data_IF_625992089517
#
_entry.id   IF_625992089517
#
_cell.length_a   1.000
_cell.length_b   1.000
_cell.length_c   1.000
_cell.angle_alpha   90.00
_cell.angle_beta   90.00
_cell.angle_gamma   90.00
#
_symmetry.space_group_name_H-M   'P 1'
#
loop_
_entity.id
_entity.type
_entity.pdbx_description
1 polymer ?
#
# COMPACT_ATOMS: atom_id res chain seq x y z
N UNK A 1 -25.06 36.85 18.68
CA UNK A 1 -25.11 35.64 19.51
C UNK A 1 -24.29 34.68 18.50
N UNK A 2 -23.10 34.04 18.92
CA UNK A 2 -22.46 33.34 19.88
C UNK A 2 -23.50 32.29 19.94
N UNK A 3 -23.21 30.62 19.82
CA UNK A 3 -21.65 30.83 19.55
C UNK A 3 -21.65 29.05 18.81
N UNK A 4 -21.27 28.58 17.70
CA UNK A 4 -19.69 27.97 17.51
C UNK A 4 -19.80 26.77 18.91
N UNK A 5 -19.94 25.20 19.05
CA UNK A 5 -20.23 24.51 19.38
C UNK A 5 -20.18 23.18 18.93
N UNK A 6 -19.55 23.01 18.00
CA UNK A 6 -19.27 21.75 17.26
C UNK A 6 -18.09 20.85 18.02
N UNK A 7 -18.70 20.36 19.03
CA UNK A 7 -18.20 19.21 19.49
C UNK A 7 -16.40 18.80 18.80
N UNK A 8 -15.58 19.68 19.64
CA UNK A 8 -13.85 18.93 19.45
C UNK A 8 -13.92 17.61 20.13
N UNK A 9 -14.20 16.60 19.34
CA UNK A 9 -13.36 15.25 19.73
C UNK A 9 -12.62 15.40 18.47
N UNK A 10 -11.19 14.84 19.27
CA UNK A 10 -9.90 14.52 18.67
C UNK A 10 -10.08 13.34 17.58
N UNK A 11 -11.17 12.93 17.13
CA UNK A 11 -10.72 11.47 15.86
C UNK A 11 -9.55 12.18 15.06
N UNK A 12 -8.17 12.24 15.18
CA UNK A 12 -7.21 12.25 14.06
C UNK A 12 -7.42 11.58 12.42
N UNK A 13 -7.12 12.48 11.89
CA UNK A 13 -7.59 11.66 10.52
C UNK A 13 -7.10 10.34 10.08
N UNK A 14 -6.70 9.33 9.54
CA UNK A 14 -7.03 8.41 9.15
C UNK A 14 -5.13 8.45 8.44
N UNK A 15 -4.96 9.65 7.94
CA UNK A 15 -3.59 9.96 7.24
C UNK A 15 -2.92 10.62 8.07
N UNK A 16 -3.20 11.47 9.31
CA UNK A 16 -2.46 11.90 10.57
C UNK A 16 -1.91 10.85 11.20
N UNK A 17 -2.71 9.70 11.29
CA UNK A 17 -2.08 8.39 12.09
C UNK A 17 -0.93 8.02 11.54
N UNK A 18 -1.08 7.80 10.09
CA UNK A 18 -0.43 6.90 9.26
C UNK A 18 1.02 8.11 9.33
N UNK A 19 1.05 9.62 9.49
CA UNK A 19 1.92 10.29 8.99
C UNK A 19 3.03 9.81 10.05
N UNK A 20 2.48 10.59 11.50
CA UNK A 20 2.62 10.12 13.03
C UNK A 20 3.49 9.22 12.68
N UNK A 21 3.24 7.77 12.26
CA UNK A 21 3.85 6.84 12.71
C UNK A 21 4.97 6.67 11.26
N UNK A 22 4.76 7.29 10.25
CA UNK A 22 5.82 7.30 8.93
C UNK A 22 7.42 8.09 9.78
N UNK A 23 6.73 9.05 10.46
CA UNK A 23 7.72 10.04 10.94
C UNK A 23 8.79 9.44 11.92
N UNK A 24 7.87 8.48 12.80
CA UNK A 24 9.01 7.66 13.89
C UNK A 24 9.48 6.67 12.94
N UNK A 25 9.18 6.54 11.97
CA UNK A 25 9.86 5.30 11.20
C UNK A 25 10.98 5.42 10.69
N UNK A 26 11.06 6.92 10.22
CA UNK A 26 12.01 7.81 9.37
C UNK A 26 11.95 7.80 7.82
N UNK A 27 10.55 7.14 7.94
CA UNK A 27 10.19 6.97 6.05
C UNK A 27 9.95 8.10 5.46
N UNK A 28 10.34 7.52 4.39
CA UNK A 28 10.03 9.26 2.72
C UNK A 28 8.70 8.75 2.74
N UNK A 29 8.00 10.25 2.63
CA UNK A 29 6.73 9.75 2.32
C UNK A 29 6.19 11.37 1.40
N UNK A 30 5.69 11.71 0.65
CA UNK A 30 4.85 12.51 0.31
C UNK A 30 3.35 12.78 0.70
N UNK A 31 3.02 14.31 1.39
CA UNK A 31 1.42 14.03 2.08
C UNK A 31 1.30 15.52 1.14
N UNK A 32 -0.65 15.34 0.68
CA UNK A 32 -1.60 16.36 0.12
C UNK A 32 -2.50 16.29 1.90
N UNK A 33 -3.68 16.86 1.16
CA UNK A 33 -4.59 17.16 1.75
C UNK A 33 -5.70 15.75 2.31
N UNK A 34 -5.75 14.84 0.94
CA UNK A 34 -6.28 14.01 0.74
C UNK A 34 -5.60 12.39 0.54
N UNK A 35 -3.99 12.41 0.72
CA UNK A 35 -2.97 11.10 0.57
C UNK A 35 -2.63 11.34 1.00
N UNK A 36 -1.24 10.14 0.87
CA UNK A 36 -0.05 9.83 1.86
C UNK A 36 0.41 9.13 0.81
N UNK A 37 1.49 9.24 -0.12
CA UNK A 37 2.54 8.68 -0.68
C UNK A 37 3.81 7.68 0.21
N UNK A 38 4.22 6.97 -0.02
CA UNK A 38 5.15 6.13 0.81
C UNK A 38 6.14 5.85 -0.17
N UNK A 39 7.50 6.33 -0.28
CA UNK A 39 8.80 6.11 -0.92
C UNK A 39 9.12 4.81 -0.45
N UNK A 40 9.99 3.78 -1.24
CA UNK A 40 10.31 3.19 -0.65
C UNK A 40 11.79 3.07 -0.65
N UNK A 41 12.20 2.59 0.45
CA UNK A 41 13.64 2.70 1.68
C UNK A 41 14.78 2.58 0.54
N UNK A 42 14.56 2.03 -0.77
CA UNK A 42 15.40 1.09 -1.46
C UNK A 42 15.09 0.89 -2.82
N UNK A 43 15.96 0.48 -3.91
CA UNK A 43 15.65 -0.27 -5.30
C UNK A 43 14.58 -1.76 -5.07
N UNK A 44 14.83 -2.19 -4.05
CA UNK A 44 14.07 -3.29 -4.32
C UNK A 44 12.68 -3.23 -3.57
N UNK A 45 12.06 -1.56 -3.21
CA UNK A 45 10.81 -2.04 -2.58
C UNK A 45 9.82 -1.32 -3.89
N UNK A 46 8.98 -0.86 -2.86
CA UNK A 46 7.80 -0.56 -3.91
C UNK A 46 6.95 0.41 -3.47
N UNK A 47 6.32 1.77 -3.92
CA UNK A 47 5.73 2.54 -3.67
C UNK A 47 4.51 2.19 -3.26
N UNK A 48 3.76 2.48 -1.87
CA UNK A 48 2.94 2.50 -1.26
C UNK A 48 2.21 3.41 -0.88
N UNK A 49 0.97 4.00 -1.37
CA UNK A 49 -0.37 4.79 -0.53
C UNK A 49 -1.54 4.81 -0.09
N UNK A 50 -1.78 5.31 0.34
CA UNK A 50 -3.14 5.76 1.21
C UNK A 50 -3.79 7.10 0.51
N UNK A 51 -5.31 6.99 -0.04
CA UNK A 51 -5.94 8.20 -0.65
C UNK A 51 -7.21 7.94 0.24
N UNK A 52 -8.03 9.34 0.56
CA UNK A 52 -9.50 9.12 1.24
C UNK A 52 -10.25 10.22 0.50
N UNK A 53 -11.53 9.55 0.30
CA UNK A 53 -12.30 10.48 -0.46
C UNK A 53 -13.59 9.61 -0.15
N UNK A 54 -14.62 10.76 -0.16
CA UNK A 54 -16.43 10.78 -0.04
C UNK A 54 -15.94 9.64 1.28
N UNK A 55 -15.04 9.73 2.33
CA UNK A 55 -15.42 8.51 3.28
C UNK A 55 -14.96 7.00 3.00
N UNK A 56 -14.81 7.07 1.73
CA UNK A 56 -13.79 5.66 1.24
C UNK A 56 -12.26 5.94 1.15
N UNK A 57 -11.38 4.74 1.28
CA UNK A 57 -10.26 4.60 1.39
C UNK A 57 -9.31 3.76 0.21
N UNK A 58 -8.52 4.15 -0.36
CA UNK A 58 -7.66 3.59 -1.43
C UNK A 58 -6.62 3.51 -1.25
N UNK A 59 -6.42 1.92 -1.11
CA UNK A 59 -4.48 1.85 -1.01
C UNK A 59 -4.31 0.98 -2.20
N UNK A 60 -3.10 1.75 -2.76
CA UNK A 60 -2.12 0.95 -3.57
C UNK A 60 -0.55 0.65 -3.40
N UNK A 61 -0.30 -0.29 -4.28
CA UNK A 61 0.92 -0.45 -4.12
C UNK A 61 1.39 -1.33 -5.78
N UNK A 62 1.99 0.41 -6.10
CA UNK A 62 2.47 0.90 -7.97
C UNK A 62 1.47 0.83 -8.78
N UNK A 63 1.02 -0.18 -9.00
CA UNK A 63 0.13 -0.77 -10.15
C UNK A 63 -1.12 -1.61 -9.44
N UNK A 64 -0.78 -2.04 -8.64
CA UNK A 64 -2.38 -2.66 -7.74
C UNK A 64 -2.88 -1.49 -6.92
N UNK A 65 -4.28 -1.79 -7.11
CA UNK A 65 -4.90 -1.35 -5.86
C UNK A 65 -6.13 -1.54 -5.53
N UNK A 66 -6.90 -1.53 -4.50
CA UNK A 66 -8.24 -1.79 -3.74
C UNK A 66 -8.69 -0.95 -3.24
N UNK A 67 -10.09 -0.81 -3.30
CA UNK A 67 -10.79 0.22 -2.54
C UNK A 67 -10.98 -0.56 -1.47
N UNK A 68 -11.37 -0.09 -0.11
CA UNK A 68 -11.52 -0.19 1.35
C UNK A 68 -13.08 0.88 1.42
N UNK A 69 -13.63 0.39 2.66
CA UNK A 69 -14.43 1.11 3.45
C UNK A 69 -14.70 1.63 4.91
N UNK A 70 -13.51 0.48 5.11
CA UNK A 70 -13.68 0.45 6.56
C UNK A 70 -12.09 1.18 6.71
N UNK A 71 -12.02 2.01 7.77
CA UNK A 71 -10.36 2.53 8.19
C UNK A 71 -9.47 1.59 8.49
N UNK A 72 -9.88 0.90 9.40
CA UNK A 72 -9.03 0.31 10.01
C UNK A 72 -8.42 -1.17 9.02
N UNK A 73 -9.38 -1.66 7.79
CA UNK A 73 -8.98 -2.23 7.23
C UNK A 73 -8.16 -2.24 6.25
N UNK A 74 -8.13 -0.40 5.57
CA UNK A 74 -7.07 -0.01 4.90
C UNK A 74 -5.92 0.18 5.65
N UNK A 75 -5.98 0.70 6.09
CA UNK A 75 -4.44 1.11 8.05
C UNK A 75 -3.71 -0.57 7.41
N UNK A 76 -4.62 -1.76 7.59
CA UNK A 76 -4.32 -3.03 7.87
C UNK A 76 -3.56 -3.12 6.30
N UNK A 77 -4.11 -3.11 5.34
CA UNK A 77 -3.69 -3.28 4.05
C UNK A 77 -2.80 -2.32 3.57
N UNK A 78 -2.07 -1.20 4.13
CA UNK A 78 -1.24 -0.27 4.12
C UNK A 78 -0.09 -0.77 5.11
N UNK A 79 -0.27 -1.24 5.96
CA UNK A 79 0.64 -1.48 7.18
C UNK A 79 1.52 -2.71 6.47
N UNK A 80 0.80 -3.54 6.15
CA UNK A 80 1.29 -4.94 5.38
C UNK A 80 2.05 -4.50 3.99
N UNK A 81 1.49 -3.76 2.87
CA UNK A 81 2.17 -3.37 1.80
C UNK A 81 3.64 -2.83 2.30
N UNK A 82 3.94 -2.51 3.88
CA UNK A 82 5.45 -1.72 4.03
C UNK A 82 6.24 -3.30 4.94
N UNK A 83 5.74 -4.22 5.15
CA UNK A 83 5.82 -5.09 5.74
C UNK A 83 6.91 -6.04 4.82
N UNK A 84 7.60 -6.95 5.55
CA UNK A 84 8.59 -8.40 4.45
C UNK A 84 7.44 -8.74 4.64
N UNK A 85 6.21 -9.30 4.87
CA UNK A 85 5.05 -10.41 4.65
C UNK A 85 4.62 -10.10 3.19
N UNK A 86 4.91 -8.78 2.78
CA UNK A 86 4.06 -8.51 0.91
C UNK A 86 5.18 -8.49 0.68
N UNK A 87 4.89 -9.14 -0.63
CA UNK A 87 6.24 -9.01 -1.91
C UNK A 87 5.26 -8.45 -2.82
N UNK A 88 5.51 -7.72 -4.19
CA UNK A 88 5.02 -7.08 -4.86
C UNK A 88 5.22 -8.17 -6.12
N UNK A 89 4.93 -8.65 -6.99
CA UNK A 89 5.08 -9.71 -8.19
C UNK A 89 4.74 -8.39 -9.42
N UNK A 90 5.45 -7.95 -9.61
CA UNK A 90 5.24 -7.01 -11.27
C UNK A 90 6.02 -7.77 -12.63
N UNK A 91 4.27 -7.93 -13.31
CA UNK A 91 4.89 -8.72 -14.15
C UNK A 91 5.07 -7.69 -15.57
N UNK A 92 5.85 -8.03 -16.35
CA UNK A 92 6.39 -7.22 -17.40
C UNK A 92 6.05 -7.97 -18.86
N UNK A 93 6.26 -7.51 -19.93
CA UNK A 93 6.22 -7.60 -21.38
C UNK A 93 6.96 -7.13 -21.70
N UNK A 94 8.45 -7.53 -22.25
CA UNK A 94 9.44 -6.85 -22.56
C UNK A 94 9.57 -5.56 -20.98
N UNK A 95 9.43 -4.04 -21.87
CA UNK A 95 10.07 -2.95 -20.68
C UNK A 95 8.61 -2.63 -20.10
N UNK A 96 7.09 -2.94 -20.42
CA UNK A 96 6.16 -2.10 -19.76
C UNK A 96 5.85 -3.60 -18.87
N UNK A 97 5.56 -3.39 -17.86
CA UNK A 97 4.83 -3.57 -16.20
C UNK A 97 3.08 -3.47 -16.74
N UNK A 98 3.06 -5.03 -16.76
CA UNK A 98 1.42 -5.27 -17.22
C UNK A 98 0.15 -5.88 -16.45
N UNK A 99 1.02 -6.13 -15.34
CA UNK A 99 -0.03 -6.63 -14.10
C UNK A 99 0.85 -6.79 -12.40
N UNK A 100 0.42 -6.25 -11.98
CA UNK A 100 1.06 -6.57 -10.38
C UNK A 100 0.01 -7.74 -9.18
N UNK A 101 0.82 -8.71 -8.87
CA UNK A 101 0.19 -9.62 -8.34
C UNK A 101 0.97 -9.07 -6.67
N UNK A 102 0.09 -8.87 -5.37
CA UNK A 102 0.52 -9.22 -4.17
C UNK A 102 0.56 -10.45 -3.94
N UNK A 103 1.84 -10.76 -2.98
CA UNK A 103 2.16 -11.97 -2.41
C UNK A 103 2.12 -11.79 -0.47
N UNK A 104 1.91 -12.94 -0.62
CA UNK A 104 2.45 -13.26 1.23
C UNK A 104 3.10 -14.77 1.30
N UNK A 105 3.85 -14.71 2.72
CA UNK A 105 4.86 -15.56 2.85
C UNK A 105 4.29 -16.37 3.87
N UNK A 106 3.95 -17.87 3.87
CA UNK A 106 3.95 -18.74 4.80
C UNK A 106 4.58 -19.80 5.13
N UNK A 107 5.12 -20.36 6.20
CA UNK A 107 6.33 -21.41 6.08
C UNK A 107 7.24 -20.96 5.26
N UNK A 108 7.71 -19.94 4.78
CA UNK A 108 8.66 -19.51 3.38
C UNK A 108 8.15 -19.64 2.16
N UNK A 109 7.36 -20.26 2.03
CA UNK A 109 6.87 -20.49 1.13
C UNK A 109 5.65 -18.31 0.07
N UNK A 110 6.04 -18.24 -1.07
CA UNK A 110 5.13 -17.38 -1.48
C UNK A 110 3.85 -17.31 -2.14
N UNK A 111 2.72 -17.32 -1.68
CA UNK A 111 1.77 -17.51 -2.03
C UNK A 111 0.75 -16.11 -2.92
N UNK A 112 0.48 -16.36 -3.93
CA UNK A 112 -0.24 -14.91 -4.88
C UNK A 112 -1.74 -15.11 -4.45
N UNK A 113 -2.05 -13.47 -4.15
CA UNK A 113 -3.23 -13.26 -2.88
C UNK A 113 -3.97 -12.65 -4.00
N UNK A 114 -3.53 -11.06 -4.83
CA UNK A 114 -4.54 -10.94 -5.71
C UNK A 114 -3.98 -9.46 -6.77
N UNK A 115 -4.61 -9.89 -7.87
CA UNK A 115 -3.60 -9.43 -9.12
C UNK A 115 -4.64 -8.42 -9.81
N UNK A 116 -3.93 -7.02 -9.72
CA UNK A 116 -4.42 -6.26 -10.92
C UNK A 116 -4.05 -6.02 -12.11
N UNK A 117 -3.97 -6.24 -13.71
CA UNK A 117 -3.74 -5.84 -14.83
C UNK A 117 -4.48 -5.40 -15.97
N UNK A 118 -3.70 -5.20 -16.51
CA UNK A 118 -4.33 -4.38 -18.17
C UNK A 118 -4.66 -5.36 -19.02
N UNK A 119 -5.90 -5.09 -19.19
CA UNK A 119 -6.70 -5.88 -20.34
C UNK A 119 -5.80 -6.20 -21.44
N UNK A 120 -5.37 -4.80 -22.21
CA UNK A 120 -4.22 -4.86 -23.53
C UNK A 120 -3.24 -4.47 -23.41
N UNK A 121 -2.43 -6.01 -23.39
CA UNK A 121 -1.05 -5.69 -23.20
C UNK A 121 -0.29 -6.04 -24.29
N UNK A 122 0.86 -6.16 -24.53
CA UNK A 122 1.82 -6.62 -25.86
C UNK A 122 2.33 -8.41 -25.57
N UNK A 123 1.12 -9.06 -25.73
CA UNK A 123 0.82 -10.47 -25.59
C UNK A 123 1.81 -11.31 -26.04
N UNK A 124 2.67 -10.79 -27.17
CA UNK A 124 3.73 -11.49 -27.94
C UNK A 124 5.40 -11.29 -27.24
N UNK A 125 4.90 -10.70 -26.39
CA UNK A 125 6.63 -10.34 -25.80
C UNK A 125 6.83 -11.52 -24.85
N UNK A 126 7.76 -11.81 -24.52
CA UNK A 126 8.50 -12.89 -23.08
C UNK A 126 7.79 -11.99 -22.17
N UNK A 127 6.96 -12.94 -21.15
CA UNK A 127 6.72 -12.09 -19.78
C UNK A 127 8.17 -12.37 -19.03
N UNK A 128 8.27 -11.62 -18.10
CA UNK A 128 9.08 -11.64 -16.88
C UNK A 128 8.68 -11.02 -15.59
N UNK A 129 8.83 -11.46 -14.77
CA UNK A 129 8.64 -10.85 -13.52
C UNK A 129 9.97 -10.03 -12.43
N UNK A 130 9.64 -9.07 -12.11
CA UNK A 130 10.48 -8.64 -10.71
C UNK A 130 9.63 -8.45 -9.40
N UNK A 131 10.48 -8.98 -8.68
CA UNK A 131 9.54 -9.21 -7.28
C UNK A 131 10.16 -7.71 -6.41
N UNK A 132 9.52 -6.89 -5.98
CA UNK A 132 9.50 -5.94 -5.23
C UNK A 132 9.24 -6.09 -3.63
N UNK A 133 9.70 -5.55 -2.65
CA UNK A 133 9.90 -5.88 -1.00
C UNK A 133 10.02 -4.63 -0.66
N UNK A 134 8.66 -4.47 0.72
CA UNK A 134 9.43 -3.57 1.60
C UNK A 134 9.58 -4.18 3.21
N UNK A 135 10.76 -3.23 3.86
CA UNK A 135 10.72 -3.91 5.35
C UNK A 135 10.73 -2.81 6.12
N UNK A 136 9.79 -1.54 5.97
CA UNK A 136 9.78 -0.90 6.80
C UNK A 136 8.97 -0.98 8.03
N UNK A 137 7.51 -1.78 8.07
CA UNK A 137 7.04 -1.94 9.28
C UNK A 137 7.18 -3.57 9.88
N UNK A 138 7.75 -3.60 10.57
CA UNK A 138 7.55 -5.04 11.19
C UNK A 138 6.12 -5.44 11.57
N UNK A 139 6.03 -6.69 11.00
CA UNK A 139 4.45 -7.01 11.40
C UNK A 139 4.00 -7.54 12.47
N UNK A 140 3.15 -7.81 13.12
CA UNK A 140 3.18 -8.89 14.02
C UNK A 140 3.14 -10.34 13.63
N UNK A 141 3.98 -11.40 13.92
CA UNK A 141 4.01 -12.51 13.21
C UNK A 141 2.49 -13.13 14.00
N UNK A 142 2.00 -13.56 12.37
CA UNK A 142 0.95 -14.01 12.77
C UNK A 142 1.11 -15.49 13.01
N UNK A 143 0.96 -15.95 14.15
CA UNK A 143 1.00 -17.64 15.12
C UNK A 143 0.04 -18.35 14.75
N UNK A 144 0.31 -19.29 13.68
CA UNK A 144 -0.72 -20.17 13.62
C UNK A 144 -1.70 -20.56 14.55
#
# INVERSE_FOLDING_TARGET
MMSNESSVIDAQSPLDRVEAKLVRMGAAFDRTAASITIHPADEHGFEVGLAVADGRFHVWFEGWHEPFTDPDEALRALAWGLSPECRLKVTYRGNVAVAWTTQHCVEGVWHDDATTGWLLTPFWRPKRHVFKQNRLATGPRRET
#
